data_IF_350924095836
#
_entry.id   IF_350924095836
#
_cell.length_a   1.000
_cell.length_b   1.000
_cell.length_c   1.000
_cell.angle_alpha   90.00
_cell.angle_beta   90.00
_cell.angle_gamma   90.00
#
_symmetry.space_group_name_H-M   'P 1'
#
loop_
_entity.id
_entity.type
_entity.pdbx_description
1 polymer ?
#
# COMPACT_ATOMS: atom_id res chain seq x y z
N UNK A 1 -10.93 -6.79 -28.29
CA UNK A 1 -9.75 -6.41 -27.66
C UNK A 1 -9.79 -5.08 -26.89
N UNK A 2 -10.46 -4.70 -25.77
CA UNK A 2 -10.81 -3.10 -25.75
C UNK A 2 -10.00 -2.48 -25.32
N UNK A 3 -9.20 -1.40 -26.27
CA UNK A 3 -8.09 -0.94 -26.09
C UNK A 3 -8.48 0.62 -25.73
N UNK A 4 -9.06 0.29 -23.87
CA UNK A 4 -9.16 1.71 -23.25
C UNK A 4 -7.50 2.44 -23.41
N UNK A 5 -7.73 3.69 -23.35
CA UNK A 5 -6.92 4.70 -23.94
C UNK A 5 -5.14 4.30 -23.90
N UNK A 6 -4.81 4.91 -24.96
CA UNK A 6 -2.88 4.41 -25.27
C UNK A 6 -2.36 4.80 -23.45
N UNK A 7 -2.86 5.23 -22.87
CA UNK A 7 -1.91 5.32 -21.30
C UNK A 7 -2.50 4.18 -20.37
N UNK A 8 -3.60 2.98 -20.73
CA UNK A 8 -3.43 1.98 -19.83
C UNK A 8 -3.19 0.67 -20.31
N UNK A 9 -2.62 -0.03 -20.03
CA UNK A 9 -1.52 -1.54 -20.23
C UNK A 9 -2.70 -2.50 -18.92
N UNK A 10 -3.28 -3.11 -20.13
CA UNK A 10 -3.96 -4.24 -19.42
C UNK A 10 -2.99 -5.65 -19.32
N UNK A 11 -2.69 -6.08 -18.72
CA UNK A 11 -1.91 -7.57 -18.43
C UNK A 11 -2.86 -8.69 -17.98
N UNK A 12 -3.90 -8.42 -17.74
CA UNK A 12 -4.75 -9.73 -17.92
C UNK A 12 -4.64 -9.81 -16.02
N UNK A 13 -5.21 -11.43 -15.72
CA UNK A 13 -5.17 -12.59 -14.43
C UNK A 13 -3.65 -12.79 -14.40
N UNK A 14 -3.15 -13.24 -13.48
CA UNK A 14 -1.74 -13.49 -13.23
C UNK A 14 -1.40 -13.74 -11.80
N UNK A 15 -0.30 -14.88 -11.35
CA UNK A 15 -0.46 -15.29 -9.73
C UNK A 15 0.27 -14.39 -9.10
N UNK A 16 -0.21 -13.90 -7.74
CA UNK A 16 0.85 -12.94 -6.59
C UNK A 16 2.33 -13.23 -6.79
N UNK A 17 2.96 -14.65 -7.15
CA UNK A 17 4.00 -14.70 -7.41
C UNK A 17 4.89 -14.07 -8.78
N UNK A 18 4.21 -14.49 -9.77
CA UNK A 18 4.36 -14.40 -11.46
C UNK A 18 4.09 -12.35 -10.86
N UNK A 19 3.29 -11.69 -10.44
CA UNK A 19 3.30 -10.27 -9.64
C UNK A 19 4.41 -9.73 -9.32
N UNK A 20 4.94 -10.51 -8.13
CA UNK A 20 5.61 -9.70 -7.68
C UNK A 20 7.37 -10.12 -8.22
N UNK A 21 7.76 -10.95 -8.62
CA UNK A 21 9.07 -10.94 -9.67
C UNK A 21 8.80 -10.57 -10.86
N UNK A 22 7.93 -9.94 -11.68
CA UNK A 22 7.85 -9.31 -12.84
C UNK A 22 7.49 -7.29 -12.44
N UNK A 23 7.25 -7.53 -11.66
CA UNK A 23 6.06 -6.05 -11.73
C UNK A 23 7.57 -4.82 -11.83
N UNK A 24 7.16 -4.14 -12.85
CA UNK A 24 8.02 -2.89 -13.47
C UNK A 24 7.88 -1.79 -13.01
N UNK A 25 6.63 -1.61 -12.40
CA UNK A 25 5.90 -0.41 -12.11
C UNK A 25 6.73 0.48 -11.24
N UNK A 26 6.84 1.83 -10.87
CA UNK A 26 7.37 2.54 -9.91
C UNK A 26 6.62 2.63 -8.82
N UNK A 27 5.62 3.40 -9.21
CA UNK A 27 4.42 3.50 -7.80
C UNK A 27 3.15 2.43 -8.19
N UNK A 28 3.07 1.66 -6.67
CA UNK A 28 1.55 1.07 -7.16
C UNK A 28 0.95 1.73 -5.99
N UNK A 29 -0.81 1.72 -6.60
CA UNK A 29 -1.48 2.34 -6.77
C UNK A 29 -3.31 1.75 -5.57
N UNK A 30 -3.11 1.78 -3.92
CA UNK A 30 -4.86 1.11 -3.40
C UNK A 30 -5.30 2.18 -3.28
N UNK A 31 -6.04 2.42 -4.31
CA UNK A 31 -7.47 3.40 -4.14
C UNK A 31 -8.78 2.70 -4.61
N UNK A 32 -9.95 3.14 -3.40
CA UNK A 32 -11.40 2.65 -3.53
C UNK A 32 -12.10 3.98 -3.65
N UNK A 33 -13.40 3.67 -3.95
CA UNK A 33 -14.19 4.89 -3.99
C UNK A 33 -14.91 4.73 -5.95
N UNK A 34 -16.00 5.64 -5.75
CA UNK A 34 -16.52 6.03 -7.12
C UNK A 34 -15.89 6.94 -7.66
N UNK A 35 -15.38 8.27 -6.96
CA UNK A 35 -14.71 9.70 -7.38
C UNK A 35 -13.17 9.35 -7.51
N UNK A 36 -12.91 10.25 -7.82
CA UNK A 36 -11.32 10.98 -8.37
C UNK A 36 -10.83 11.45 -6.96
N UNK A 37 -12.04 12.32 -6.39
CA UNK A 37 -11.64 12.98 -5.22
C UNK A 37 -11.54 12.24 -3.85
N UNK A 38 -12.49 11.57 -3.74
CA UNK A 38 -12.68 11.23 -2.42
C UNK A 38 -12.62 9.99 -2.34
N UNK A 39 -12.82 8.78 -1.29
CA UNK A 39 -13.17 7.58 -1.09
C UNK A 39 -14.35 7.57 -0.13
N UNK A 40 -15.56 7.44 -1.18
CA UNK A 40 -16.67 7.28 -0.93
C UNK A 40 -17.38 5.99 -1.48
N UNK A 41 -18.84 6.08 -0.92
CA UNK A 41 -19.65 4.41 -1.29
C UNK A 41 -19.01 3.91 0.06
N UNK A 42 -20.04 2.33 -0.42
CA UNK A 42 -19.97 1.51 1.04
C UNK A 42 -18.45 1.10 0.96
N UNK A 43 -17.69 0.90 0.06
CA UNK A 43 -16.60 0.13 -0.29
C UNK A 43 -15.73 1.49 0.28
N UNK A 44 -15.81 2.35 0.14
CA UNK A 44 -14.66 3.60 0.25
C UNK A 44 -14.81 3.86 2.03
N UNK A 45 -16.33 3.72 2.37
CA UNK A 45 -16.13 3.44 4.41
C UNK A 45 -15.64 2.55 4.58
N UNK A 46 -15.67 0.99 4.36
CA UNK A 46 -14.86 -0.10 4.91
C UNK A 46 -13.39 0.05 4.63
N UNK A 47 -12.91 0.62 3.80
CA UNK A 47 -11.43 0.79 3.53
C UNK A 47 -10.94 1.67 4.12
N UNK A 48 -11.23 2.49 5.12
CA UNK A 48 -11.15 3.50 6.34
C UNK A 48 -10.57 2.24 7.45
N UNK A 49 -11.09 1.28 7.49
CA UNK A 49 -10.60 0.21 8.69
C UNK A 49 -9.94 -1.04 7.89
N UNK A 50 -9.88 -1.20 6.78
CA UNK A 50 -9.31 -2.35 6.23
C UNK A 50 -7.39 -2.32 5.99
N UNK A 51 -7.00 -3.46 7.21
CA UNK A 51 -5.59 -4.13 6.32
C UNK A 51 -5.33 -4.86 5.01
N UNK A 52 -5.60 -4.26 3.83
CA UNK A 52 -5.77 -4.35 2.69
C UNK A 52 -4.87 -5.39 2.09
N UNK A 53 -4.26 -6.60 1.37
CA UNK A 53 -4.02 -7.39 1.07
C UNK A 53 -3.42 -7.07 -0.20
N UNK A 54 -3.63 -6.16 -0.75
CA UNK A 54 -2.86 -5.39 -1.92
C UNK A 54 -1.67 -4.72 -1.25
N UNK A 55 -1.62 -4.05 -0.38
CA UNK A 55 -0.33 -3.25 0.20
C UNK A 55 0.56 -4.27 0.42
N UNK A 56 0.47 -5.52 1.15
CA UNK A 56 1.21 -6.83 1.18
C UNK A 56 2.04 -7.48 -0.01
N UNK A 57 0.86 -7.37 -0.89
CA UNK A 57 1.27 -7.71 -2.15
C UNK A 57 2.33 -6.58 -2.97
N UNK A 58 2.08 -5.36 -2.87
CA UNK A 58 2.78 -4.54 -3.47
C UNK A 58 4.51 -4.27 -2.46
N UNK A 59 4.54 -3.86 -1.39
CA UNK A 59 5.44 -4.35 -0.73
C UNK A 59 6.44 -5.43 -1.06
N UNK A 60 5.67 -6.78 -1.41
CA UNK A 60 6.72 -7.55 -2.20
C UNK A 60 7.00 -7.06 -2.95
N UNK A 61 6.67 -6.53 -4.10
CA UNK A 61 7.30 -5.87 -5.51
C UNK A 61 7.89 -4.77 -5.09
N UNK A 62 8.50 -4.76 -3.84
CA UNK A 62 9.45 -3.78 -3.25
C UNK A 62 9.20 -2.01 -4.30
N UNK A 63 7.67 -1.69 -4.25
CA UNK A 63 7.17 -0.50 -4.61
C UNK A 63 6.79 0.30 -3.81
N UNK A 64 6.71 1.82 -3.62
CA UNK A 64 5.96 2.92 -2.68
C UNK A 64 4.84 2.84 -3.34
N UNK A 65 4.20 2.96 -2.16
CA UNK A 65 2.61 2.98 -2.47
C UNK A 65 2.02 4.90 -2.67
N UNK A 66 0.87 4.55 -3.35
CA UNK A 66 -0.34 5.69 -3.30
C UNK A 66 -1.63 5.50 -2.66
N UNK A 67 -1.39 5.64 -1.80
CA UNK A 67 -2.67 5.25 -1.11
C UNK A 67 -3.90 6.52 -0.88
N UNK A 68 -5.32 6.52 -0.51
CA UNK A 68 -6.09 7.40 -0.35
C UNK A 68 -5.58 7.46 1.25
N UNK A 69 -5.70 8.91 1.74
CA UNK A 69 -5.22 9.54 3.05
C UNK A 69 -6.26 9.10 4.10
N UNK A 70 -7.81 8.35 3.57
CA UNK A 70 -8.55 8.17 4.18
C UNK A 70 -8.57 6.90 4.57
N UNK A 71 -7.63 5.72 3.76
CA UNK A 71 -7.52 4.47 4.10
C UNK A 71 -7.11 4.55 5.46
N UNK A 72 -7.73 3.18 6.35
CA UNK A 72 -6.73 2.36 7.33
C UNK A 72 -5.39 2.02 7.35
N UNK A 73 -5.04 2.13 6.43
CA UNK A 73 -3.59 1.82 6.33
C UNK A 73 -2.75 2.88 6.06
N UNK A 74 -3.95 4.31 5.95
CA UNK A 74 -2.97 5.35 5.72
C UNK A 74 -1.51 5.99 6.86
N UNK A 75 -1.75 5.63 8.06
CA UNK A 75 -1.05 6.33 8.93
C UNK A 75 0.42 5.53 9.27
N UNK A 76 -0.23 4.23 8.70
CA UNK A 76 1.18 2.93 8.71
C UNK A 76 2.29 3.16 7.91
N UNK A 77 1.43 3.41 6.44
CA UNK A 77 2.25 3.55 5.48
C UNK A 77 3.72 5.10 5.56
N UNK A 78 2.57 5.98 6.34
CA UNK A 78 2.99 7.09 6.37
C UNK A 78 4.54 7.32 7.60
N UNK A 79 3.76 6.33 8.65
CA UNK A 79 4.86 6.24 9.88
C UNK A 79 6.32 5.31 8.97
N UNK A 80 6.10 4.57 8.51
CA UNK A 80 7.11 3.71 7.43
C UNK A 80 7.33 4.23 6.87
N UNK A 81 7.08 5.51 6.00
CA UNK A 81 7.67 6.71 5.15
C UNK A 81 7.78 5.63 3.66
N UNK A 82 6.95 5.32 3.35
CA UNK A 82 7.10 4.42 2.41
C UNK A 82 5.95 4.21 1.00
N UNK A 83 5.07 5.95 1.70
CA UNK A 83 3.96 6.32 1.00
C UNK A 83 4.26 7.53 0.19
N UNK A 84 4.13 7.98 -1.44
CA UNK A 84 3.47 9.14 -1.73
C UNK A 84 2.09 9.86 -1.33
N UNK A 85 2.46 10.89 -0.95
CA UNK A 85 0.88 11.80 0.14
C UNK A 85 0.49 11.96 -1.38
N UNK A 86 -0.49 11.79 -1.88
CA UNK A 86 -1.81 12.58 -2.44
C UNK A 86 -3.11 12.66 -1.71
N UNK A 87 -3.78 13.90 -2.01
CA UNK A 87 -5.31 13.94 -1.51
C UNK A 87 -6.29 13.04 -2.19
N UNK A 88 -6.39 13.54 -3.86
CA UNK A 88 -6.71 12.70 -4.90
C UNK A 88 -6.11 12.26 -5.88
N UNK A 89 -6.68 11.22 -7.17
CA UNK A 89 -5.93 11.11 -7.73
C UNK A 89 -5.43 12.04 -9.36
N UNK A 90 -6.05 13.02 -9.00
CA UNK A 90 -6.07 14.09 -9.80
C UNK A 90 -4.72 14.63 -9.68
N UNK A 91 -4.66 14.48 -8.19
CA UNK A 91 -3.12 15.62 -7.57
C UNK A 91 -1.69 14.39 -7.90
N UNK A 92 -2.12 13.26 -8.25
CA UNK A 92 -0.72 12.09 -8.21
C UNK A 92 0.23 12.60 -9.64
N UNK A 93 -0.53 13.57 -10.65
CA UNK A 93 0.43 13.60 -11.86
C UNK A 93 1.12 15.07 -11.24
N UNK A 94 0.94 15.88 -10.69
CA UNK A 94 1.98 17.02 -10.34
C UNK A 94 2.56 16.03 -8.61
N UNK A 95 2.23 15.56 -8.09
CA UNK A 95 2.86 14.93 -7.34
C UNK A 95 4.10 14.39 -7.67
N UNK A 96 4.22 13.28 -8.57
CA UNK A 96 4.96 12.29 -8.86
C UNK A 96 6.34 13.36 -9.99
N UNK A 97 5.97 14.27 -10.33
CA UNK A 97 6.90 15.81 -11.32
C UNK A 97 7.46 16.27 -10.04
N UNK A 98 7.07 16.15 -8.52
CA UNK A 98 8.02 16.84 -7.69
C UNK A 98 9.11 15.83 -6.98
N UNK A 99 8.71 14.82 -7.37
CA UNK A 99 9.59 13.80 -6.34
C UNK A 99 10.58 13.72 -6.82
N UNK A 100 11.68 14.03 -5.79
CA UNK A 100 13.34 13.83 -6.36
C UNK A 100 13.68 12.77 -5.73
N UNK A 101 14.89 12.66 -6.72
CA UNK A 101 15.76 10.86 -7.15
C UNK A 101 15.98 10.68 -5.90
N UNK A 102 16.15 11.42 -4.40
CA UNK A 102 16.96 11.38 -3.08
C UNK A 102 15.34 10.90 -2.24
N UNK A 103 14.11 11.37 -2.22
CA UNK A 103 13.08 10.98 -1.55
C UNK A 103 12.49 9.58 -2.22
N UNK A 104 12.84 9.63 -3.58
CA UNK A 104 12.04 8.13 -4.53
C UNK A 104 13.28 6.76 -3.46
N UNK A 105 14.53 7.17 -3.59
CA UNK A 105 15.52 6.62 -2.90
C UNK A 105 14.99 5.83 -1.49
N UNK A 106 14.54 7.07 -0.84
CA UNK A 106 14.20 6.57 0.78
C UNK A 106 13.27 5.88 0.60
N UNK A 107 11.71 6.36 -0.07
CA UNK A 107 11.03 5.17 -0.12
C UNK A 107 11.20 4.01 -0.30
N UNK A 108 12.20 3.57 -1.56
CA UNK A 108 12.22 2.32 -1.57
C UNK A 108 13.60 1.24 -0.78
N UNK A 109 14.36 2.02 0.31
CA UNK A 109 14.66 1.38 1.16
C UNK A 109 14.34 1.37 2.12
N UNK A 110 13.05 2.24 2.66
CA UNK A 110 11.74 1.62 3.64
C UNK A 110 11.12 0.92 3.18
N UNK A 111 10.67 0.56 1.82
CA UNK A 111 9.68 -0.75 0.95
C UNK A 111 10.73 -2.00 0.86
N UNK A 112 11.61 -2.08 1.26
CA UNK A 112 12.49 -2.92 1.47
C UNK A 112 12.77 -3.55 3.03
N UNK A 113 12.91 -2.67 3.47
CA UNK A 113 13.04 -3.22 4.74
C UNK A 113 11.96 -3.49 5.49
N UNK A 114 10.27 -2.98 5.04
CA UNK A 114 8.92 -3.07 5.16
C UNK A 114 9.03 -4.77 5.04
N UNK A 115 9.03 -5.08 4.05
CA UNK A 115 9.10 -5.87 2.82
C UNK A 115 9.45 -7.09 3.39
N UNK A 116 10.62 -7.11 3.48
CA UNK A 116 11.84 -7.71 4.83
C UNK A 116 10.50 -8.28 5.78
N UNK A 117 10.02 -7.62 6.59
CA UNK A 117 9.43 -7.27 7.99
C UNK A 117 8.45 -8.55 7.74
N UNK A 118 7.24 -8.59 6.37
CA UNK A 118 6.23 -8.60 6.14
C UNK A 118 6.53 -10.34 5.72
N UNK A 119 7.47 -10.43 5.08
CA UNK A 119 7.83 -12.23 4.36
C UNK A 119 8.38 -12.67 5.11
N UNK A 120 8.63 -12.46 6.57
CA UNK A 120 8.94 -12.77 7.76
C UNK A 120 7.84 -13.32 8.70
N UNK A 121 6.84 -12.86 8.50
CA UNK A 121 5.41 -12.31 9.10
C UNK A 121 5.63 -11.72 10.57
N UNK A 122 6.62 -10.82 10.35
CA UNK A 122 6.59 -9.52 11.90
C UNK A 122 5.51 -9.25 12.20
N UNK A 123 4.27 -8.51 11.29
CA UNK A 123 3.81 -8.12 11.90
C UNK A 123 2.84 -8.98 12.65
N UNK A 124 2.46 -10.23 11.82
CA UNK A 124 1.04 -11.08 12.57
C UNK A 124 1.60 -11.62 14.05
N UNK A 125 3.17 -12.15 13.70
CA UNK A 125 3.26 -13.01 15.20
C UNK A 125 3.67 -11.57 16.18
N UNK A 126 4.18 -10.52 15.70
CA UNK A 126 3.53 -9.20 17.04
C UNK A 126 2.13 -8.81 17.30
N UNK A 127 0.95 -9.46 16.50
CA UNK A 127 -0.29 -8.84 16.81
C UNK A 127 -0.78 -10.02 17.50
N UNK A 128 0.00 -11.41 17.06
CA UNK A 128 -0.77 -12.92 17.80
C UNK A 128 -0.03 -12.75 19.39
N UNK A 129 1.23 -12.45 19.55
CA UNK A 129 1.85 -12.11 20.97
C UNK A 129 0.53 -11.31 21.68
N UNK A 130 0.99 -9.91 21.26
CA UNK A 130 -0.18 -8.93 21.70
C UNK A 130 -1.16 -9.48 22.40
N UNK A 131 -2.00 -10.26 21.14
CA UNK A 131 -3.40 -10.77 21.61
C UNK A 131 -3.16 -12.13 22.59
N UNK A 132 -2.13 -12.82 22.67
CA UNK A 132 -2.11 -13.51 23.98
C UNK A 132 -1.90 -13.34 25.25
N UNK A 133 -0.80 -12.23 25.37
CA UNK A 133 -0.63 -11.63 26.38
C UNK A 133 -1.78 -11.40 26.95
N UNK A 134 -2.54 -10.26 26.46
CA UNK A 134 -4.01 -9.44 26.73
C UNK A 134 -5.32 -10.93 27.38
N UNK A 135 -4.74 -12.14 26.78
CA UNK A 135 -6.00 -13.34 27.09
C UNK A 135 -5.07 -13.94 28.41
N UNK A 136 -3.32 -13.92 28.51
CA UNK A 136 -3.63 -14.32 29.73
C UNK A 136 -2.70 -13.58 31.02
N UNK A 137 -3.54 -12.49 30.85
CA UNK A 137 -3.89 -11.30 31.94
C UNK A 137 -2.54 -10.83 32.06
N UNK A 138 -1.35 -11.46 31.09
CA UNK A 138 0.57 -10.28 31.64
C UNK A 138 0.46 -9.28 31.18
N UNK A 139 -0.47 -8.28 30.71
CA UNK A 139 -1.04 -7.11 30.18
C UNK A 139 -1.10 -6.39 30.98
N UNK A 140 -1.57 -6.69 32.41
CA UNK A 140 -1.68 -5.50 33.33
C UNK A 140 -1.21 -5.53 34.22
N UNK A 141 0.04 -6.41 34.38
CA UNK A 141 1.07 -6.45 35.65
C UNK A 141 2.26 -5.08 35.14
#
# INVERSE_FOLDING_TARGET
>A
MCRLTTLIILYGHTQDSEIICSATASFAVVWYGNSLDCTDGFIGEYIRYCNTHKLSLYMRCHRPVIISNESGMAPFVRCEGIVLPVDTLEGIAGRLAAVTPEEYAAMQRNVERVSALMAEGHYFYAALDRALSLLSGEAER
#
